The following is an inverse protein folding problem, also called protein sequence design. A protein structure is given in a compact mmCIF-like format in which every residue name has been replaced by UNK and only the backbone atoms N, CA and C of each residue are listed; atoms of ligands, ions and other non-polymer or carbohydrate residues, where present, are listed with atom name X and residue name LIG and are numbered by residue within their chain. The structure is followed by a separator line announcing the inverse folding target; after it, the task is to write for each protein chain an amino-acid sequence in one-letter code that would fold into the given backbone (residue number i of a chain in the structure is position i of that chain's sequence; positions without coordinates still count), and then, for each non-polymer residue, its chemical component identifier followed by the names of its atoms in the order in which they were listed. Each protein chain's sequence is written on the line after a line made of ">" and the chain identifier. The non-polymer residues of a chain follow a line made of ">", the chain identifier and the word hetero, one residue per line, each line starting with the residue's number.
data_IF_928142645967
#
_entry.id   IF_928142645967
#
_cell.length_a   1.000
_cell.length_b   1.000
_cell.length_c   1.000
_cell.angle_alpha   90.00
_cell.angle_beta   90.00
_cell.angle_gamma   90.00
#
_symmetry.space_group_name_H-M   'P 1'
#
loop_
_entity.id
_entity.type
_entity.pdbx_description
1 polymer ?
#
# COMPACT_ATOMS: atom_id res chain seq x y z
N UNK A 1 10.92 -14.15 17.49
CA UNK A 1 11.22 -13.25 16.22
C UNK A 1 11.84 -12.24 16.52
N UNK A 2 12.93 -12.02 15.68
CA UNK A 2 13.54 -10.22 15.52
C UNK A 2 12.60 -9.32 15.27
N UNK A 3 12.11 -8.58 16.00
CA UNK A 3 11.43 -7.58 15.57
C UNK A 3 12.16 -6.45 14.75
N UNK A 4 13.52 -6.15 14.95
CA UNK A 4 14.01 -5.20 14.20
C UNK A 4 14.09 -5.71 12.59
N UNK A 5 14.23 -6.51 12.60
CA UNK A 5 14.76 -7.55 11.13
C UNK A 5 13.02 -7.52 10.20
N UNK A 6 12.64 -7.99 10.76
CA UNK A 6 10.66 -7.62 10.28
C UNK A 6 10.33 -6.19 9.99
N UNK A 7 11.26 -5.27 10.66
CA UNK A 7 10.26 -3.84 10.28
C UNK A 7 11.21 -3.42 9.15
N UNK A 8 12.23 -4.00 8.81
CA UNK A 8 13.72 -3.83 8.35
C UNK A 8 12.84 -4.03 6.92
N UNK A 9 12.42 -5.09 6.73
CA UNK A 9 12.14 -6.37 5.69
C UNK A 9 10.55 -5.29 5.15
N UNK A 10 9.69 -5.29 6.01
CA UNK A 10 8.65 -4.20 5.84
C UNK A 10 9.02 -3.18 5.53
N UNK A 11 10.05 -2.04 5.36
CA UNK A 11 10.41 -1.01 4.84
C UNK A 11 10.68 -1.13 3.81
N UNK A 12 11.11 -2.36 3.46
CA UNK A 12 12.08 -2.61 1.92
C UNK A 12 10.59 -3.17 1.39
N UNK A 13 9.96 -3.60 1.29
CA UNK A 13 8.74 -3.33 0.84
C UNK A 13 8.00 -2.02 0.35
N UNK A 14 7.26 -1.76 1.08
CA UNK A 14 6.90 -0.39 1.61
C UNK A 14 7.66 0.83 0.17
N UNK A 15 9.22 0.49 0.20
CA UNK A 15 9.75 1.30 -0.69
C UNK A 15 9.53 0.82 -2.32
N UNK A 16 9.39 -0.41 -2.31
CA UNK A 16 9.30 -0.92 -3.08
C UNK A 16 7.86 -0.80 -3.76
N UNK A 17 6.84 -0.75 -3.09
CA UNK A 17 5.55 -0.59 -3.81
C UNK A 17 5.11 1.30 -4.27
N UNK A 18 6.37 2.04 -3.46
CA UNK A 18 6.22 3.41 -3.36
C UNK A 18 6.47 3.74 -4.78
N UNK A 19 7.47 3.28 -5.40
CA UNK A 19 8.52 3.30 -6.14
C UNK A 19 7.35 2.57 -8.10
N UNK A 20 6.57 1.50 -7.30
CA UNK A 20 5.63 1.05 -8.64
C UNK A 20 3.86 1.69 -8.15
N UNK A 21 4.11 2.55 -7.30
CA UNK A 21 2.84 3.36 -7.38
C UNK A 21 3.18 4.54 -8.02
N UNK A 22 4.12 5.24 -7.56
CA UNK A 22 4.64 6.49 -8.48
C UNK A 22 4.10 6.50 -9.92
N UNK A 23 5.07 5.00 -10.44
CA UNK A 23 4.46 4.46 -11.84
C UNK A 23 3.42 4.74 -12.62
N UNK A 24 2.26 3.86 -11.55
CA UNK A 24 1.01 4.06 -11.41
C UNK A 24 0.47 4.50 -11.83
N UNK A 25 0.40 5.80 -10.70
CA UNK A 25 -0.45 7.24 -10.82
C UNK A 25 -0.08 8.41 -11.39
N UNK A 26 0.84 8.06 -12.69
CA UNK A 26 1.44 8.88 -13.68
C UNK A 26 0.94 7.88 -14.90
N UNK A 27 -0.10 7.11 -15.05
CA UNK A 27 -0.55 6.24 -15.70
C UNK A 27 -2.11 6.84 -15.50
N UNK A 28 -2.74 6.57 -14.63
CA UNK A 28 -3.33 7.22 -13.83
C UNK A 28 -4.29 8.37 -14.61
N UNK A 29 -3.52 9.12 -14.04
CA UNK A 29 -3.36 10.90 -14.67
C UNK A 29 -3.55 10.84 -15.85
N UNK A 30 -2.36 10.15 -16.82
CA UNK A 30 -2.29 10.10 -18.24
C UNK A 30 -4.18 9.85 -18.75
N UNK A 31 -4.31 8.59 -18.04
CA UNK A 31 -6.07 8.09 -18.78
C UNK A 31 -6.80 9.05 -18.47
N UNK A 32 -7.02 9.66 -16.99
CA UNK A 32 -8.07 10.37 -16.43
C UNK A 32 -7.95 11.64 -17.62
N UNK A 33 -6.88 12.54 -17.77
CA UNK A 33 -6.59 13.66 -18.81
C UNK A 33 -7.15 13.14 -20.67
N UNK A 34 -6.97 11.91 -20.63
CA UNK A 34 -7.33 11.48 -21.76
C UNK A 34 -9.24 10.93 -22.03
N UNK A 35 -9.64 10.88 -20.98
CA UNK A 35 -10.54 11.12 -20.71
C UNK A 35 -11.36 9.45 -20.63
N UNK A 36 -10.23 8.59 -20.52
CA UNK A 36 -10.25 7.21 -20.96
C UNK A 36 -10.41 6.21 -19.51
N UNK A 37 -10.67 7.25 -18.06
CA UNK A 37 -10.66 6.45 -16.71
C UNK A 37 -11.48 7.20 -15.64
N UNK A 38 -12.86 6.73 -15.43
CA UNK A 38 -13.11 8.02 -13.89
C UNK A 38 -13.10 6.69 -13.17
N UNK A 39 -11.80 6.28 -12.36
CA UNK A 39 -10.99 5.54 -11.05
C UNK A 39 -12.15 6.32 -9.93
N UNK A 40 -12.77 5.84 -8.96
CA UNK A 40 -13.93 6.39 -8.10
C UNK A 40 -12.70 6.37 -6.73
N UNK A 41 -12.09 5.04 -6.39
CA UNK A 41 -10.78 3.94 -5.41
C UNK A 41 -9.85 2.71 -6.02
N UNK A 42 -9.16 2.79 -5.82
CA UNK A 42 -8.52 2.11 -6.22
C UNK A 42 -8.73 0.74 -5.50
N UNK A 43 -9.18 0.72 -4.20
CA UNK A 43 -9.98 -0.34 -3.46
C UNK A 43 -10.98 -0.15 -3.05
N UNK A 44 -12.08 -1.45 -3.30
CA UNK A 44 -13.22 -1.16 -2.53
C UNK A 44 -13.42 -0.63 -1.52
N UNK A 45 -14.23 -0.73 -0.72
CA UNK A 45 -15.06 -0.28 0.53
C UNK A 45 -14.89 -1.51 1.49
N UNK A 46 -14.38 -2.86 1.16
CA UNK A 46 -14.19 -3.73 2.25
C UNK A 46 -13.05 -4.14 2.48
N UNK A 47 -12.13 -3.00 2.00
CA UNK A 47 -10.17 -3.86 1.98
C UNK A 47 -10.04 -2.92 3.23
N UNK A 48 -8.72 -3.50 3.86
CA UNK A 48 -7.99 -3.62 4.46
C UNK A 48 -7.70 -2.29 5.20
N UNK A 49 -7.94 -1.01 3.85
CA UNK A 49 -7.18 0.18 3.93
C UNK A 49 -8.51 1.25 4.47
N UNK A 50 -8.13 2.51 5.32
CA UNK A 50 -9.27 3.29 5.49
C UNK A 50 -8.94 4.10 4.76
N UNK A 51 -8.09 4.35 3.43
CA UNK A 51 -7.88 5.56 2.79
C UNK A 51 -8.64 5.44 1.63
N UNK A 52 -9.69 6.30 0.81
CA UNK A 52 -10.17 6.01 -0.23
C UNK A 52 -9.61 6.81 -1.32
N UNK A 53 -9.31 6.69 -2.35
CA UNK A 53 -8.65 7.40 -3.13
C UNK A 53 -8.65 6.35 -4.70
N UNK A 54 -8.35 7.45 -5.82
CA UNK A 54 -8.18 7.12 -6.95
C UNK A 54 -6.88 6.72 -7.28
N UNK A 55 -5.73 6.88 -6.51
CA UNK A 55 -4.36 6.86 -6.95
C UNK A 55 -4.15 6.13 -5.58
N UNK A 56 -2.68 5.61 -6.02
CA UNK A 56 -2.06 4.55 -5.06
C UNK A 56 -1.21 5.23 -3.97
N UNK A 57 -0.24 6.41 -4.55
CA UNK A 57 0.69 6.93 -3.55
C UNK A 57 -0.40 7.15 -2.07
N UNK A 58 -1.43 7.55 -2.05
CA UNK A 58 -2.15 7.96 -0.45
C UNK A 58 -2.41 6.64 -0.33
N UNK A 59 -2.37 5.39 -0.46
CA UNK A 59 -2.18 4.16 0.01
C UNK A 59 -0.96 3.58 1.00
N UNK A 60 0.11 3.92 0.00
CA UNK A 60 1.34 4.10 0.71
C UNK A 60 1.88 4.56 1.45
N UNK A 61 1.04 5.91 1.79
CA UNK A 61 0.78 7.03 2.71
C UNK A 61 0.30 6.17 4.21
N UNK A 62 -0.54 5.52 4.00
CA UNK A 62 -1.32 4.46 4.81
C UNK A 62 -0.19 3.93 5.35
N UNK A 63 0.74 2.76 4.47
CA UNK A 63 1.30 1.86 4.68
C UNK A 63 2.45 2.71 5.46
N UNK A 64 2.94 3.68 5.12
CA UNK A 64 3.87 4.49 6.31
C UNK A 64 3.82 4.81 7.41
N UNK A 65 2.80 5.39 7.89
CA UNK A 65 1.65 5.59 9.08
C UNK A 65 1.85 4.40 10.07
N UNK A 66 0.93 3.15 9.37
CA UNK A 66 1.33 1.75 9.95
C UNK A 66 2.70 1.29 10.35
N UNK A 67 3.49 1.41 9.51
CA UNK A 67 4.94 0.94 9.71
C UNK A 67 5.55 1.70 11.24
N UNK A 68 5.24 3.22 11.41
CA UNK A 68 5.50 4.06 12.18
C UNK A 68 5.00 3.66 13.60
N UNK A 69 3.71 3.55 13.51
CA UNK A 69 2.70 2.80 14.81
C UNK A 69 3.08 1.45 15.09
N UNK A 70 3.86 0.28 14.50
CA UNK A 70 4.45 -0.93 14.18
C UNK A 70 5.64 -1.03 15.04
N UNK A 71 6.10 0.37 14.89
CA UNK A 71 7.82 0.81 15.33
C UNK A 71 7.54 1.00 17.40
N UNK A 72 6.45 1.77 16.77
CA UNK A 72 5.99 2.29 18.31
C UNK A 72 5.20 1.29 19.63
N UNK A 73 5.15 0.00 19.01
CA UNK A 73 4.08 -0.70 19.76
C UNK A 73 5.07 -1.61 20.90
N UNK A 74 5.05 -1.45 22.59
CA UNK A 74 6.04 -1.77 23.42
C UNK A 74 5.72 -2.97 23.69
N UNK A 75 4.26 -3.19 23.65
CA UNK A 75 4.01 -4.93 23.67
C UNK A 75 3.95 -6.06 23.19
N UNK A 76 3.85 -7.28 23.26
CA UNK A 76 4.16 -8.28 22.34
C UNK A 76 2.91 -8.51 21.21
N UNK A 77 1.71 -8.40 21.70
CA UNK A 77 0.61 -8.38 21.62
C UNK A 77 -0.11 -7.35 20.33
N UNK A 78 0.26 -6.01 20.80
CA UNK A 78 -0.67 -5.19 20.01
C UNK A 78 0.43 -5.29 18.69
N UNK A 79 2.32 -5.23 18.84
CA UNK A 79 3.05 -5.48 17.92
C UNK A 79 2.15 -6.45 16.89
N UNK A 80 2.31 -7.69 17.19
CA UNK A 80 0.82 -8.58 16.31
C UNK A 80 0.41 -8.23 15.65
N UNK A 81 -1.03 -7.80 16.04
CA UNK A 81 -1.73 -7.03 15.70
C UNK A 81 -1.64 -6.01 14.33
N UNK A 82 -0.78 -5.36 15.12
CA UNK A 82 -0.67 -4.00 13.67
C UNK A 82 0.41 -4.71 12.78
N UNK A 83 1.02 -5.70 13.34
CA UNK A 83 2.15 -6.72 11.69
C UNK A 83 1.00 -7.18 11.06
N UNK A 84 -0.03 -7.79 11.50
CA UNK A 84 -0.68 -8.70 10.49
C UNK A 84 -1.74 -8.15 10.05
N UNK A 85 -1.81 -6.78 10.21
CA UNK A 85 -2.88 -5.91 9.33
C UNK A 85 -1.66 -5.19 8.25
N UNK A 86 -1.06 -4.69 8.90
CA UNK A 86 0.34 -4.20 7.76
C UNK A 86 0.65 -5.07 6.95
N UNK A 87 0.55 -6.56 6.76
CA UNK A 87 1.39 -7.00 6.20
C UNK A 87 0.20 -7.67 5.12
N UNK A 88 -1.27 -7.93 5.27
CA UNK A 88 -2.16 -8.19 4.81
C UNK A 88 -2.20 -6.71 3.18
N UNK A 89 -2.19 -5.45 4.06
CA UNK A 89 -2.15 -4.61 3.25
C UNK A 89 -1.33 -4.16 2.47
N UNK A 90 -0.22 -4.88 2.92
CA UNK A 90 1.50 -4.88 1.69
C UNK A 90 1.12 -5.72 0.65
N UNK A 91 0.25 -7.08 0.70
CA UNK A 91 0.15 -8.24 0.06
C UNK A 91 -1.08 -7.65 -0.97
N UNK A 92 -1.84 -7.10 -0.36
CA UNK A 92 -2.60 -6.31 -1.37
C UNK A 92 -2.53 -5.30 -2.57
N UNK A 93 -1.34 -4.46 -1.62
CA UNK A 93 -1.12 -3.24 -2.57
C UNK A 93 -0.21 -3.82 -4.00
N UNK A 94 0.62 -4.70 -3.54
CA UNK A 94 1.38 -5.46 -3.88
C UNK A 94 0.57 -6.20 -5.33
N UNK A 95 -0.32 -7.13 -5.40
CA UNK A 95 -0.85 -7.73 -6.22
C UNK A 95 -1.53 -6.36 -6.96
N UNK A 96 -2.56 -5.49 -6.59
CA UNK A 96 -3.01 -5.08 -7.38
C UNK A 96 -2.11 -4.29 -8.27
N UNK A 97 -0.76 -3.57 -7.47
CA UNK A 97 0.15 -3.00 -8.68
C UNK A 97 0.30 -3.78 -9.80
N UNK A 98 0.61 -5.47 -9.07
CA UNK A 98 1.13 -6.08 -10.49
C UNK A 98 0.23 -6.11 -11.26
N UNK A 99 -1.27 -6.62 -10.95
CA UNK A 99 -2.44 -6.11 -12.04
C UNK A 99 -2.50 -5.35 -12.54
N UNK A 100 -2.63 -4.33 -12.21
CA UNK A 100 -2.51 -2.95 -12.79
C UNK A 100 -1.52 -2.80 -14.05
N UNK A 101 -0.07 -3.19 -13.58
CA UNK A 101 0.86 -3.10 -14.49
C UNK A 101 0.40 -4.22 -15.88
N UNK A 102 0.10 -5.22 -15.43
CA UNK A 102 -0.29 -6.47 -16.41
C UNK A 102 -1.42 -5.59 -17.62
N UNK A 103 -2.65 -4.85 -16.54
CA UNK A 103 -3.70 -4.80 -17.62
C UNK A 103 -2.82 -3.34 -18.92
N UNK A 104 -1.42 -3.36 -18.57
CA UNK A 104 -1.80 -1.98 -19.12
C UNK A 104 0.08 -2.74 -20.71
N UNK A 105 0.02 -3.66 -20.21
CA UNK A 105 1.34 -4.60 -21.16
C UNK A 105 0.21 -5.37 -22.22
#
# INVERSE_FOLDING_TARGET
>A
MNQEKVIEQLKINIKAIYHKAVDADKVISAQQADGLGQFDKIFVNDSPFSTEADHFLPYVEELANDLLRLQQCEDEQDFKKVLETLVVKIELAHKTLASFKQLLG
#
